data_IF_735387349466
#
_entry.id   IF_735387349466
#
_cell.length_a   1.000
_cell.length_b   1.000
_cell.length_c   1.000
_cell.angle_alpha   90.00
_cell.angle_beta   90.00
_cell.angle_gamma   90.00
#
_symmetry.space_group_name_H-M   'P 1'
#
loop_
_entity.id
_entity.type
_entity.pdbx_description
1 polymer ?
#
# COMPACT_ATOMS: atom_id res chain seq x y z
N UNK A 1 -2.89 17.46 12.21
CA UNK A 1 -3.88 16.59 11.90
C UNK A 1 -4.49 17.50 11.53
N UNK A 2 -4.99 17.14 10.17
CA UNK A 2 -6.07 17.99 9.32
C UNK A 2 -7.96 17.26 9.82
N UNK A 3 -8.82 18.42 9.82
CA UNK A 3 -9.96 17.98 9.95
C UNK A 3 -10.32 16.64 9.39
N UNK A 4 -9.83 16.81 7.86
CA UNK A 4 -9.87 15.88 7.00
C UNK A 4 -9.59 14.02 7.18
N UNK A 5 -8.47 14.51 8.03
CA UNK A 5 -7.98 13.23 8.48
C UNK A 5 -8.59 13.05 9.28
N UNK A 6 -9.39 13.47 10.60
CA UNK A 6 -9.87 12.85 11.56
C UNK A 6 -11.02 12.77 10.86
N UNK A 7 -11.45 12.87 9.85
CA UNK A 7 -13.07 12.38 9.10
C UNK A 7 -12.54 11.41 8.46
N UNK A 8 -11.78 10.98 7.85
CA UNK A 8 -11.26 10.06 7.41
C UNK A 8 -11.03 8.57 7.86
N UNK A 9 -10.28 9.22 9.32
CA UNK A 9 -10.02 7.35 10.14
C UNK A 9 -11.41 7.31 11.04
N UNK A 10 -12.18 8.39 11.08
CA UNK A 10 -13.51 8.05 12.31
C UNK A 10 -14.51 6.98 11.11
N UNK A 11 -14.52 7.83 9.43
CA UNK A 11 -15.25 6.60 8.49
C UNK A 11 -14.85 5.58 8.20
N UNK A 12 -13.15 5.28 8.06
CA UNK A 12 -12.85 4.31 8.08
C UNK A 12 -12.74 3.04 8.93
N UNK A 13 -12.99 3.98 10.22
CA UNK A 13 -13.26 2.86 11.83
C UNK A 13 -14.83 2.13 11.42
N UNK A 14 -15.64 3.30 11.07
CA UNK A 14 -16.93 2.67 11.23
C UNK A 14 -17.09 1.62 10.08
N UNK A 15 -16.52 1.66 8.65
CA UNK A 15 -16.69 0.89 7.67
C UNK A 15 -15.95 0.07 7.87
N UNK A 16 -14.74 -0.23 8.81
CA UNK A 16 -14.41 -1.51 9.20
C UNK A 16 -15.01 -2.51 10.49
N UNK A 17 -15.23 -1.69 11.26
CA UNK A 17 -16.59 -2.64 11.94
C UNK A 17 -17.68 -3.06 11.62
N UNK A 18 -18.67 -2.26 10.17
CA UNK A 18 -19.72 -2.62 9.54
C UNK A 18 -19.37 -3.86 8.98
N UNK A 19 -18.26 -3.65 8.21
CA UNK A 19 -17.82 -4.92 7.20
C UNK A 19 -17.34 -5.90 8.14
N UNK A 20 -16.51 -6.07 9.44
CA UNK A 20 -16.41 -7.63 9.75
C UNK A 20 -17.04 -8.05 11.07
N UNK A 21 -18.56 -6.92 11.28
CA UNK A 21 -19.44 -7.51 12.67
C UNK A 21 -20.66 -7.68 12.19
N UNK A 22 -21.11 -6.83 10.67
CA UNK A 22 -22.62 -6.79 10.13
C UNK A 22 -22.32 -7.57 9.01
N UNK A 23 -21.50 -7.51 7.97
CA UNK A 23 -21.18 -8.07 6.42
C UNK A 23 -20.25 -9.84 6.83
N UNK A 24 -19.39 -9.60 7.46
CA UNK A 24 -18.58 -10.82 7.91
C UNK A 24 -17.53 -10.80 6.95
N UNK A 25 -17.21 -9.82 6.33
CA UNK A 25 -15.63 -9.28 5.30
C UNK A 25 -14.65 -8.77 5.78
N UNK A 26 -13.54 -9.39 4.57
CA UNK A 26 -12.53 -8.87 5.38
C UNK A 26 -12.74 -6.68 4.84
N UNK A 27 -12.09 -6.34 5.54
CA UNK A 27 -12.12 -4.96 5.64
C UNK A 27 -10.51 -4.69 4.59
N UNK A 28 -10.52 -5.08 4.08
CA UNK A 28 -9.00 -5.10 3.31
C UNK A 28 -8.74 -3.67 1.83
N UNK A 29 -9.80 -3.51 1.38
CA UNK A 29 -9.96 -2.25 -0.25
C UNK A 29 -10.73 -1.14 0.91
N UNK A 30 -12.22 -1.36 1.05
CA UNK A 30 -12.97 -0.55 1.29
C UNK A 30 -13.24 0.66 2.24
N UNK A 31 -12.53 0.70 3.56
CA UNK A 31 -11.83 1.24 4.59
C UNK A 31 -11.14 2.23 3.82
N UNK A 32 -10.11 1.82 3.67
CA UNK A 32 -9.04 2.82 2.69
C UNK A 32 -9.69 3.23 1.32
N UNK A 33 -10.12 3.14 0.49
CA UNK A 33 -11.59 3.30 -0.07
C UNK A 33 -11.80 4.95 0.50
N UNK A 34 -12.69 4.60 1.01
CA UNK A 34 -13.25 5.51 1.25
C UNK A 34 -12.93 7.07 2.33
N UNK A 35 -11.73 6.52 3.34
CA UNK A 35 -10.98 7.22 3.79
C UNK A 35 -10.10 8.58 2.58
N UNK A 36 -9.49 7.35 1.72
CA UNK A 36 -8.62 8.43 0.13
C UNK A 36 -9.58 9.59 -0.24
N UNK A 37 -10.96 9.14 -0.20
CA UNK A 37 -11.81 9.60 -0.60
C UNK A 37 -12.19 10.96 -0.56
N UNK A 38 -12.01 11.15 1.57
CA UNK A 38 -12.19 11.68 2.34
C UNK A 38 -10.99 12.65 2.44
N UNK A 39 -9.94 12.12 2.82
CA UNK A 39 -8.87 12.60 2.26
C UNK A 39 -7.69 12.42 1.46
N UNK A 40 -7.24 13.12 0.24
CA UNK A 40 -6.13 12.10 -0.70
C UNK A 40 -4.99 12.30 -0.08
N UNK A 41 -4.56 12.91 0.61
CA UNK A 41 -3.29 13.32 1.45
C UNK A 41 -3.14 12.09 2.49
N UNK A 42 -4.08 11.45 2.60
CA UNK A 42 -4.33 10.44 3.67
C UNK A 42 -2.66 9.57 3.70
N UNK A 43 -2.15 9.39 2.79
CA UNK A 43 -0.88 8.44 2.86
C UNK A 43 0.21 9.40 3.04
N UNK A 44 0.17 10.67 3.23
CA UNK A 44 1.65 11.32 3.64
C UNK A 44 0.98 11.54 5.00
N UNK A 45 0.22 11.65 5.82
CA UNK A 45 -0.34 11.76 7.33
C UNK A 45 0.39 10.67 7.56
N UNK A 46 0.08 9.19 6.83
CA UNK A 46 0.02 7.97 7.76
C UNK A 46 1.34 7.34 7.70
N UNK A 47 2.33 7.90 6.83
CA UNK A 47 3.51 7.14 6.44
C UNK A 47 4.46 7.04 7.99
N UNK A 48 4.18 7.82 8.77
CA UNK A 48 4.90 8.41 10.03
C UNK A 48 4.93 7.14 10.76
N UNK A 49 3.53 6.26 10.59
CA UNK A 49 3.42 4.97 11.72
C UNK A 49 4.14 4.12 11.44
N UNK A 50 5.12 4.06 10.29
CA UNK A 50 6.35 3.35 10.06
C UNK A 50 7.56 4.00 10.46
N UNK A 51 7.94 3.89 11.88
CA UNK A 51 9.08 4.76 12.53
C UNK A 51 10.61 4.60 12.06
N UNK A 52 10.85 3.06 11.46
CA UNK A 52 12.09 2.94 10.69
C UNK A 52 12.56 2.61 9.75
N UNK A 53 11.09 2.56 8.88
CA UNK A 53 11.13 2.35 7.43
C UNK A 53 10.17 1.49 6.72
N UNK A 54 9.97 1.66 5.45
CA UNK A 54 9.07 0.28 4.72
C UNK A 54 9.72 0.05 3.70
N UNK A 55 9.25 -1.39 3.07
CA UNK A 55 9.16 -1.46 2.16
C UNK A 55 8.23 -2.47 1.05
N UNK A 56 8.33 -1.91 -0.70
CA UNK A 56 7.31 -2.13 -1.11
C UNK A 56 7.30 -3.21 -2.29
N UNK A 57 7.11 -4.72 -2.64
CA UNK A 57 7.01 -5.64 -3.17
C UNK A 57 6.04 -4.97 -4.50
N UNK A 58 7.09 -5.29 -5.56
CA UNK A 58 6.03 -5.04 -6.65
C UNK A 58 6.92 -6.35 -7.67
N UNK A 59 5.56 -6.46 -9.10
CA UNK A 59 5.84 -7.29 -9.89
C UNK A 59 4.64 -8.09 -10.20
N UNK A 60 4.85 -8.83 -11.15
CA UNK A 60 3.73 -9.85 -11.82
C UNK A 60 3.19 -10.66 -11.20
N UNK A 61 4.36 -11.61 -11.02
CA UNK A 61 4.16 -13.14 -9.74
C UNK A 61 4.41 -12.85 -8.68
N UNK A 62 4.04 -13.87 -7.71
CA UNK A 62 4.12 -14.21 -6.25
C UNK A 62 4.36 -12.89 -4.81
N UNK A 63 4.11 -12.08 -5.47
CA UNK A 63 3.95 -10.35 -4.81
C UNK A 63 3.29 -10.90 -3.32
N UNK A 64 2.00 -11.33 -3.43
CA UNK A 64 1.80 -11.39 -2.22
C UNK A 64 2.18 -13.03 -1.71
N UNK A 65 2.62 -13.89 -1.73
CA UNK A 65 3.90 -14.71 -1.05
C UNK A 65 4.76 -14.46 -0.84
N UNK A 66 5.62 -13.26 -1.45
CA UNK A 66 6.90 -12.73 -1.05
C UNK A 66 6.77 -11.67 0.07
N UNK A 67 5.76 -10.78 -0.09
CA UNK A 67 5.40 -10.13 1.23
C UNK A 67 5.35 -10.30 2.31
N UNK A 68 4.68 -11.59 2.23
CA UNK A 68 4.13 -12.30 3.64
C UNK A 68 5.59 -13.20 4.05
N UNK A 69 6.31 -13.48 3.61
CA UNK A 69 7.08 -13.95 3.60
C UNK A 69 8.03 -13.45 4.25
N UNK A 70 8.28 -12.26 3.76
CA UNK A 70 9.22 -11.06 4.34
C UNK A 70 8.87 -10.27 5.43
N UNK A 71 7.18 -10.13 5.55
CA UNK A 71 6.79 -9.68 6.62
C UNK A 71 7.07 -10.60 8.24
N UNK A 72 6.80 -12.03 7.81
CA UNK A 72 6.72 -13.14 8.51
C UNK A 72 8.75 -12.95 8.84
N UNK A 73 9.64 -12.68 8.30
CA UNK A 73 10.71 -12.64 8.62
C UNK A 73 11.17 -11.22 9.44
N UNK A 74 10.47 -9.97 9.77
CA UNK A 74 11.10 -9.24 10.08
C UNK A 74 10.20 -9.28 11.79
N UNK A 75 8.83 -10.10 11.61
CA UNK A 75 8.40 -10.39 12.76
C UNK A 75 9.32 -11.31 13.73
N UNK A 76 10.06 -12.33 12.82
CA UNK A 76 10.50 -13.61 13.52
C UNK A 76 12.13 -12.76 14.25
N UNK A 77 12.15 -11.66 13.42
CA UNK A 77 13.62 -11.04 14.05
C UNK A 77 13.38 -9.71 15.13
N UNK A 78 12.12 -10.11 15.84
CA UNK A 78 11.56 -9.06 16.78
C UNK A 78 10.75 -7.89 16.43
N UNK A 79 10.61 -7.59 15.46
CA UNK A 79 10.25 -6.36 14.88
C UNK A 79 8.66 -6.12 14.46
N UNK A 80 8.21 -4.93 15.01
CA UNK A 80 7.12 -4.45 14.78
C UNK A 80 6.45 -4.26 13.41
N UNK A 81 5.66 -4.85 12.48
CA UNK A 81 5.09 -4.40 11.68
C UNK A 81 3.57 -3.79 10.83
N UNK A 82 3.72 -3.39 9.50
CA UNK A 82 2.56 -3.04 9.45
C UNK A 82 2.66 -3.61 8.04
N UNK A 83 1.62 -4.55 7.75
CA UNK A 83 1.45 -5.42 6.35
C UNK A 83 -0.50 -5.44 5.59
N UNK A 84 0.12 -5.13 4.72
CA UNK A 84 -1.30 -5.75 3.74
C UNK A 84 -1.26 -7.03 2.97
N UNK A 85 -1.37 -7.87 4.20
CA UNK A 85 -1.36 -9.79 3.89
C UNK A 85 -2.56 -9.50 2.94
N UNK A 86 -3.49 -9.55 2.93
CA UNK A 86 -5.06 -9.74 2.05
C UNK A 86 -4.38 -9.71 0.61
N UNK A 87 -3.02 -9.36 0.59
CA UNK A 87 -3.00 -8.83 -1.30
C UNK A 87 -3.85 -7.61 -1.45
N UNK A 88 -4.24 -6.74 -0.75
CA UNK A 88 -4.52 -5.35 -0.93
C UNK A 88 -3.49 -4.52 -1.74
N UNK A 89 -3.32 -4.61 -2.90
CA UNK A 89 -1.76 -4.05 -3.35
C UNK A 89 -2.08 -2.54 -4.29
N UNK A 90 -3.37 -2.02 -3.81
CA UNK A 90 -3.51 -0.55 -4.16
C UNK A 90 -3.77 0.19 -2.97
N UNK A 91 -3.57 1.49 -3.45
CA UNK A 91 -3.63 3.05 -2.24
C UNK A 91 -4.52 2.86 -1.38
N UNK A 92 -5.93 2.24 -1.95
CA UNK A 92 -6.74 1.86 -0.67
C UNK A 92 -6.38 0.26 -0.12
N UNK A 93 -5.88 -0.30 -0.32
CA UNK A 93 -5.33 -1.00 0.69
C UNK A 93 -4.43 -0.95 1.58
N UNK A 94 -3.14 -0.20 1.11
CA UNK A 94 -2.23 -0.09 1.64
C UNK A 94 -2.73 1.02 2.60
N UNK A 95 -3.55 2.05 2.66
CA UNK A 95 -4.26 2.77 3.76
C UNK A 95 -5.08 2.03 4.57
N UNK A 96 -5.80 1.21 4.24
CA UNK A 96 -6.33 0.31 5.15
C UNK A 96 -5.60 -0.43 6.26
N UNK A 97 -4.78 -0.80 5.80
CA UNK A 97 -3.62 -1.67 6.28
C UNK A 97 -2.93 -0.85 7.40
N UNK A 98 -2.58 0.93 6.95
CA UNK A 98 -2.07 1.72 8.07
C UNK A 98 -3.30 2.26 9.00
N UNK A 99 -4.51 2.53 8.38
CA UNK A 99 -4.94 2.66 9.46
C UNK A 99 -6.11 1.96 10.30
N UNK A 100 -5.80 0.60 10.19
CA UNK A 100 -6.36 -0.60 10.94
C UNK A 100 -5.13 -1.26 12.10
N UNK A 101 -3.88 -1.01 11.40
CA UNK A 101 -2.80 -1.49 12.18
C UNK A 101 -2.43 -0.68 13.42
N UNK A 102 -1.91 -0.54 14.53
CA UNK A 102 -1.29 0.20 15.43
C UNK A 102 0.30 0.82 14.88
N UNK A 103 0.89 1.66 15.03
CA UNK A 103 2.47 2.64 14.87
C UNK A 103 3.41 1.21 15.03
N UNK A 104 4.07 1.56 13.61
CA UNK A 104 5.36 -0.36 13.87
C UNK A 104 6.44 -0.02 13.90
N UNK A 105 7.06 -0.47 13.79
CA UNK A 105 8.90 -0.16 13.32
C UNK A 105 9.26 -0.03 11.58
N UNK A 106 8.18 -1.26 11.14
CA UNK A 106 8.36 -1.09 9.67
C UNK A 106 7.11 -1.84 9.02
N UNK A 107 7.30 -1.16 8.07
CA UNK A 107 6.11 -1.24 6.97
C UNK A 107 6.80 -2.35 5.24
N UNK A 108 5.53 -3.36 5.59
CA UNK A 108 5.95 -4.41 4.54
C UNK A 108 4.59 -4.29 3.59
N UNK A 109 4.90 -3.72 2.62
CA UNK A 109 3.90 -2.89 1.53
C UNK A 109 3.72 -4.11 0.36
N UNK A 110 2.64 -4.60 -0.16
CA UNK A 110 2.41 -5.28 -1.54
C UNK A 110 1.94 -3.95 -2.24
N UNK A 111 2.11 -3.93 -3.74
CA UNK A 111 2.17 -2.98 -4.37
C UNK A 111 1.78 -3.33 -5.81
N UNK A 112 0.68 -3.03 -6.34
CA UNK A 112 0.41 -2.96 -8.28
C UNK A 112 1.41 -2.47 -8.96
N UNK A 113 2.25 -2.64 -9.85
CA UNK A 113 3.06 -2.03 -10.09
C UNK A 113 2.68 -0.80 -11.34
N UNK A 114 1.50 -0.87 -11.57
CA UNK A 114 0.82 0.78 -12.10
C UNK A 114 0.34 1.42 -11.32
N UNK A 115 0.57 0.71 -9.83
CA UNK A 115 0.04 1.62 -8.93
C UNK A 115 1.27 2.27 -8.22
N UNK A 116 2.62 2.29 -8.69
CA UNK A 116 3.60 1.98 -7.73
C UNK A 116 4.10 3.82 -7.84
N UNK A 117 3.98 4.34 -8.75
CA UNK A 117 4.04 5.68 -9.44
C UNK A 117 3.74 6.54 -8.38
N UNK A 118 2.12 5.97 -7.67
CA UNK A 118 0.91 6.77 -7.52
C UNK A 118 1.04 6.73 -6.06
N UNK A 119 1.95 5.59 -5.17
CA UNK A 119 1.95 5.36 -3.94
C UNK A 119 3.38 5.83 -3.54
N UNK A 120 4.42 5.27 -3.96
CA UNK A 120 5.92 5.74 -3.63
C UNK A 120 6.31 7.46 -3.04
N UNK A 121 5.69 8.26 -3.77
CA UNK A 121 6.15 9.49 -3.22
C UNK A 121 5.32 9.78 -2.13
N UNK A 122 4.11 9.38 -1.49
CA UNK A 122 3.16 9.43 -0.70
C UNK A 122 3.97 8.69 0.10
N UNK A 123 4.59 7.42 0.71
CA UNK A 123 4.88 6.25 1.31
C UNK A 123 6.43 6.69 1.74
N UNK A 124 7.12 7.59 0.55
CA UNK A 124 8.50 7.61 1.34
C UNK A 124 9.06 6.18 1.25
N UNK A 125 8.75 4.74 0.58
CA UNK A 125 9.61 3.89 1.07
C UNK A 125 11.06 3.55 0.99
N UNK A 126 12.15 3.05 1.87
CA UNK A 126 13.19 3.20 2.15
C UNK A 126 13.79 1.98 1.00
N UNK A 127 13.00 0.77 0.34
CA UNK A 127 13.08 -0.20 -0.49
C UNK A 127 12.23 -0.74 -1.22
N UNK A 128 12.53 -1.08 -2.74
CA UNK A 128 11.64 -1.40 -3.63
C UNK A 128 11.95 -2.79 -4.04
N UNK A 129 11.28 -3.53 -3.25
CA UNK A 129 11.61 -5.30 -3.91
C UNK A 129 10.73 -5.54 -5.17
N UNK A 130 11.70 -5.01 -6.38
CA UNK A 130 10.83 -5.91 -7.80
C UNK A 130 11.24 -7.02 -7.94
N UNK A 131 10.32 -7.84 -8.27
CA UNK A 131 10.26 -9.60 -8.64
C UNK A 131 10.82 -10.00 -9.58
N UNK A 132 9.46 -9.43 -10.59
CA UNK A 132 9.49 -9.82 -12.08
C UNK A 132 8.36 -9.25 -12.51
N UNK A 133 8.64 -9.24 -14.12
CA UNK A 133 7.52 -8.06 -14.89
C UNK A 133 7.82 -8.83 -16.21
N UNK A 134 6.45 -9.15 -16.16
CA UNK A 134 5.66 -9.89 -17.50
C UNK A 134 4.95 -9.74 -18.61
N UNK A 135 5.05 -10.18 -19.94
CA UNK A 135 4.68 -9.22 -21.09
C UNK A 135 2.98 -8.79 -21.00
N UNK A 136 2.46 -9.87 -20.14
CA UNK A 136 1.04 -9.99 -19.96
C UNK A 136 0.45 -8.60 -19.60
N UNK A 137 1.11 -7.90 -18.37
CA UNK A 137 1.48 -6.51 -17.69
C UNK A 137 1.56 -5.52 -18.81
N UNK A 138 2.97 -5.47 -19.52
CA UNK A 138 3.21 -4.37 -20.60
C UNK A 138 2.00 -3.82 -21.65
N UNK A 139 1.50 -5.81 -21.77
CA UNK A 139 -0.14 -5.16 -22.66
C UNK A 139 -1.40 -3.94 -22.15
N UNK A 140 -1.41 -4.26 -20.67
CA UNK A 140 -2.37 -3.70 -19.80
C UNK A 140 -1.74 -2.20 -19.38
N UNK A 141 -0.43 -1.56 -19.90
CA UNK A 141 0.26 -0.72 -19.88
C UNK A 141 0.55 -0.09 -21.16
N UNK A 142 -0.26 -0.80 -21.71
CA UNK A 142 -0.69 -0.13 -23.55
C UNK A 142 0.53 0.06 -24.31
N UNK A 143 1.40 -0.36 -24.12
CA UNK A 143 2.36 -1.04 -24.86
C UNK A 143 2.52 -0.28 -26.54
N UNK A 144 0.97 -0.55 -27.04
CA UNK A 144 0.76 0.21 -28.45
C UNK A 144 -0.16 1.14 -28.52
N UNK A 145 0.23 2.20 -27.16
CA UNK A 145 -0.63 3.33 -27.24
C UNK A 145 0.19 4.05 -26.07
N UNK A 146 0.71 5.27 -26.36
CA UNK A 146 1.22 6.22 -25.41
C UNK A 146 0.68 6.73 -24.87
N UNK A 147 0.29 6.38 -23.51
CA UNK A 147 -0.62 6.93 -22.38
C UNK A 147 0.34 8.75 -21.88
N UNK A 148 -0.57 9.30 -22.13
CA UNK A 148 0.09 10.86 -21.72
C UNK A 148 0.36 10.89 -20.82
N UNK A 149 0.59 10.08 -19.66
CA UNK A 149 0.76 10.05 -18.16
C UNK A 149 1.37 9.37 -17.80
N UNK A 150 1.77 7.93 -18.30
CA UNK A 150 2.53 6.87 -18.28
C UNK A 150 3.92 7.22 -18.52
N UNK A 151 5.18 8.42 -17.79
CA UNK A 151 6.44 7.95 -17.97
C UNK A 151 6.57 7.03 -16.61
N UNK A 152 7.36 5.78 -17.88
CA UNK A 152 8.62 5.31 -17.33
C UNK A 152 9.81 5.88 -16.84
N UNK A 153 9.58 6.58 -15.97
CA UNK A 153 10.34 7.53 -15.04
C UNK A 153 11.83 6.37 -14.64
N UNK A 154 12.65 7.13 -15.39
CA UNK A 154 13.93 6.09 -14.77
C UNK A 154 14.42 6.50 -13.39
N UNK A 155 14.58 5.15 -12.95
CA UNK A 155 15.21 4.49 -11.35
C UNK A 155 16.68 5.91 -11.07
N UNK A 156 16.96 6.76 -11.84
CA UNK A 156 18.23 7.30 -12.07
C UNK A 156 18.43 8.36 -10.68
N UNK A 157 17.32 8.26 -9.86
CA UNK A 157 16.94 9.33 -8.42
C UNK A 157 17.19 8.26 -7.13
N UNK A 158 17.55 7.73 -6.63
CA UNK A 158 17.61 6.79 -5.45
C UNK A 158 19.31 6.81 -5.47
N UNK A 159 20.11 8.02 -5.26
CA UNK A 159 21.46 8.05 -4.72
C UNK A 159 21.15 9.13 -4.03
#
# INVERSE_FOLDING_TARGET
>A
MSLRFSLAKAASAVSTWGLRHVAHRPAANLPGKIALKIDPSLLDELRGKCTQGSVITVGTNGKTSTNNLLADAFEASGRTIICNRTGANLAAGISSALLQQPAAQWGVFECDELWLAHVLPHLRSNYVLLLNLFRDQLDRCGANRPHPNVHCGRVDRLA
#
